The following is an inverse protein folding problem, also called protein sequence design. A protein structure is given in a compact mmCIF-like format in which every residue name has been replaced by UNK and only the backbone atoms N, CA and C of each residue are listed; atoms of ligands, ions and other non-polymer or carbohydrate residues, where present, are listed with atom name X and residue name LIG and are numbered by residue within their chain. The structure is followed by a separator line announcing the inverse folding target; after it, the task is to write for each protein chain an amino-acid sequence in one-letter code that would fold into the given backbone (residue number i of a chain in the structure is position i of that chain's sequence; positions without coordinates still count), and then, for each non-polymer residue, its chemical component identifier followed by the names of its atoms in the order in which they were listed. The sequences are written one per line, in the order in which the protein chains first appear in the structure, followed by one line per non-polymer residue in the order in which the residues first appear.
data_IF_500228776750
#
_entry.id   IF_500228776750
#
_cell.length_a   1.000
_cell.length_b   1.000
_cell.length_c   1.000
_cell.angle_alpha   90.00
_cell.angle_beta   90.00
_cell.angle_gamma   90.00
#
_symmetry.space_group_name_H-M   'P 1'
#
loop_
_entity.id
_entity.type
_entity.pdbx_description
1 polymer ?
#
# COMPACT_ATOMS: atom_id res chain seq x y z
N UNK A 1 18.24 12.69 -5.66
CA UNK A 1 17.39 13.54 -5.23
C UNK A 1 16.43 12.48 -4.18
N UNK A 2 16.13 13.60 -3.20
CA UNK A 2 15.14 13.43 -1.70
C UNK A 2 13.67 12.42 -2.62
N UNK A 3 14.12 11.51 -3.28
CA UNK A 3 12.63 10.54 -3.12
C UNK A 3 11.97 10.80 -1.96
N UNK A 4 10.42 12.06 -1.72
CA UNK A 4 9.42 11.52 -0.83
C UNK A 4 8.58 9.84 -0.74
N UNK A 5 9.20 9.38 0.31
CA UNK A 5 8.95 7.75 0.48
C UNK A 5 7.44 7.95 1.43
N UNK A 6 6.08 7.34 1.21
CA UNK A 6 5.10 7.80 1.94
C UNK A 6 4.72 6.24 2.40
N UNK A 7 4.39 7.00 3.69
CA UNK A 7 3.74 5.81 4.52
C UNK A 7 2.40 5.33 4.19
N UNK A 8 2.05 4.33 4.63
CA UNK A 8 0.19 3.81 4.23
C UNK A 8 -0.41 4.47 4.68
N UNK A 9 -0.15 4.99 5.86
CA UNK A 9 -1.16 6.11 6.31
C UNK A 9 -1.42 7.20 5.22
N UNK A 10 -0.28 7.95 5.26
CA UNK A 10 -0.53 9.25 4.05
C UNK A 10 -1.03 8.85 2.40
N UNK A 11 -0.47 7.57 1.86
CA UNK A 11 -1.01 6.80 0.67
C UNK A 11 -2.39 6.64 1.61
N UNK A 12 -3.09 6.38 2.36
CA UNK A 12 -4.62 6.27 2.90
C UNK A 12 -5.49 7.76 2.49
N UNK A 13 -5.13 8.80 3.07
CA UNK A 13 -5.62 10.14 3.13
C UNK A 13 -5.54 9.98 1.58
N UNK A 14 -4.01 10.54 1.00
CA UNK A 14 -4.27 11.08 -0.14
C UNK A 14 -4.97 9.95 -1.14
N UNK A 15 -5.05 8.68 -0.96
CA UNK A 15 -6.18 8.29 -2.12
C UNK A 15 -7.50 7.90 -1.87
N UNK A 16 -7.84 8.84 -0.08
CA UNK A 16 -9.23 8.98 0.06
C UNK A 16 -9.93 7.55 0.40
N UNK A 17 -9.16 7.06 0.66
CA UNK A 17 -9.51 5.34 1.50
C UNK A 17 -9.81 5.76 2.69
N UNK A 18 -11.08 5.29 3.05
CA UNK A 18 -12.09 5.42 4.45
C UNK A 18 -11.26 5.12 5.65
N UNK A 19 -10.23 4.19 5.54
CA UNK A 19 -8.87 3.90 6.84
C UNK A 19 -7.90 2.84 5.85
N UNK A 20 -6.92 2.77 6.72
CA UNK A 20 -5.97 2.08 6.56
C UNK A 20 -6.03 0.38 6.09
N UNK A 21 -7.19 0.06 7.21
CA UNK A 21 -7.48 -1.36 6.74
C UNK A 21 -8.65 -1.85 5.30
N UNK A 22 -9.15 -0.84 4.82
CA UNK A 22 -9.61 -0.99 3.65
C UNK A 22 -8.47 -0.69 2.75
N UNK A 23 -7.13 0.45 2.57
CA UNK A 23 -6.33 0.47 1.56
C UNK A 23 -5.56 -1.42 1.90
N UNK A 24 -5.04 -1.41 3.23
CA UNK A 24 -4.97 -3.16 2.84
C UNK A 24 -5.59 -3.79 2.50
N UNK A 25 -7.10 -3.73 2.66
CA UNK A 25 -8.12 -5.12 2.20
C UNK A 25 -7.96 -4.65 0.66
N UNK A 26 -7.87 -3.28 0.12
CA UNK A 26 -7.97 -3.76 -1.30
C UNK A 26 -6.38 -3.96 -1.91
N UNK A 27 -5.55 -3.25 -1.23
CA UNK A 27 -4.47 -4.08 -2.25
C UNK A 27 -3.70 -5.47 -1.65
N UNK A 28 -4.65 -6.34 -0.77
CA UNK A 28 -4.61 -8.16 -0.83
C UNK A 28 -5.56 -8.65 -1.43
N UNK A 29 -6.51 -7.53 -2.07
CA UNK A 29 -7.55 -8.12 -3.14
C UNK A 29 -6.96 -8.55 -4.74
N UNK A 30 -6.38 -7.65 -4.86
CA UNK A 30 -5.43 -7.49 -6.09
C UNK A 30 -4.14 -8.46 -5.71
N UNK A 31 -3.71 -9.04 -4.99
CA UNK A 31 -2.58 -9.85 -4.99
C UNK A 31 -1.40 -9.16 -5.09
N UNK A 32 -1.64 -7.43 -4.74
CA UNK A 32 -0.71 -6.38 -4.48
C UNK A 32 0.33 -6.76 -3.19
N UNK A 33 -0.89 -6.98 -2.37
CA UNK A 33 -0.19 -7.45 -0.74
C UNK A 33 -0.25 -8.96 -0.44
N UNK A 34 1.09 -9.88 -0.24
CA UNK A 34 0.90 -11.38 -0.24
C UNK A 34 0.91 -11.35 1.33
N UNK A 35 0.28 -11.62 2.20
CA UNK A 35 0.26 -11.71 4.01
C UNK A 35 0.37 -10.50 4.51
N UNK A 36 1.60 -10.13 5.18
CA UNK A 36 2.09 -8.83 5.27
C UNK A 36 3.07 -8.09 5.11
N UNK A 37 3.84 -8.47 3.33
CA UNK A 37 4.57 -7.91 2.72
C UNK A 37 3.50 -7.59 0.88
N UNK A 38 4.27 -6.71 0.64
CA UNK A 38 4.25 -6.57 -1.05
C UNK A 38 4.87 -7.66 -1.28
N UNK A 39 4.00 -7.92 -3.02
CA UNK A 39 4.39 -9.08 -3.66
C UNK A 39 5.65 -8.73 -4.24
N UNK A 40 6.63 -9.51 -4.51
CA UNK A 40 8.13 -9.88 -4.80
C UNK A 40 7.84 -8.71 -6.24
N UNK A 41 7.06 -8.87 -7.31
CA UNK A 41 7.18 -7.99 -8.32
C UNK A 41 7.15 -6.75 -8.29
N UNK A 42 6.72 -5.62 -6.92
CA UNK A 42 5.94 -4.93 -6.57
C UNK A 42 7.39 -3.82 -5.89
N UNK A 43 7.96 -4.59 -5.70
CA UNK A 43 8.93 -4.49 -4.90
C UNK A 43 10.19 -4.27 -5.46
N UNK A 44 10.40 -5.36 -6.66
CA UNK A 44 11.63 -5.48 -8.01
C UNK A 44 11.09 -3.98 -8.63
N UNK A 45 9.75 -3.93 -9.05
CA UNK A 45 9.10 -2.85 -9.49
C UNK A 45 9.68 -1.34 -9.35
N UNK A 46 10.20 -1.32 -7.80
CA UNK A 46 10.62 -0.25 -6.72
C UNK A 46 8.95 0.37 -6.36
N UNK A 47 7.56 -0.06 -6.62
CA UNK A 47 6.64 0.86 -5.89
C UNK A 47 6.47 0.88 -4.21
N UNK A 48 7.10 0.01 -3.96
CA UNK A 48 7.27 -0.16 -2.37
C UNK A 48 8.62 -0.63 -1.66
N UNK A 49 8.62 -0.22 -1.16
CA UNK A 49 10.37 -0.01 -0.22
C UNK A 49 9.46 -0.84 1.17
N UNK A 50 10.71 -2.22 1.74
CA UNK A 50 10.18 -2.08 3.14
C UNK A 50 11.17 -2.18 3.80
N UNK A 51 11.34 -1.36 5.33
CA UNK A 51 12.38 -1.18 6.23
C UNK A 51 12.12 -2.02 7.64
N UNK A 52 13.55 -2.34 7.71
CA UNK A 52 12.63 -2.73 9.54
C UNK A 52 12.79 -2.00 10.03
N UNK A 53 11.88 -1.99 11.66
CA UNK A 53 11.39 -1.33 12.22
C UNK A 53 11.34 -1.67 13.50
N UNK A 54 11.95 -1.32 14.34
CA UNK A 54 12.25 -2.04 15.99
C UNK A 54 10.96 -1.24 17.02
N UNK A 55 10.44 -2.31 17.55
CA UNK A 55 9.45 -2.12 18.47
C UNK A 55 10.12 -2.24 20.09
N UNK A 56 10.46 -1.35 20.48
CA UNK A 56 10.80 -1.61 21.73
C UNK A 56 10.20 -1.44 22.58
N UNK A 57 10.77 -2.09 23.76
CA UNK A 57 9.71 -2.74 24.90
C UNK A 57 9.53 -1.45 26.23
N UNK A 58 8.56 -1.52 27.07
CA UNK A 58 8.16 -0.48 27.84
C UNK A 58 9.38 0.64 28.19
N UNK A 59 10.65 0.12 28.47
CA UNK A 59 11.80 0.83 28.83
C UNK A 59 12.81 1.67 27.98
N UNK A 60 12.23 1.51 26.56
CA UNK A 60 13.06 1.76 25.30
C UNK A 60 14.79 1.14 25.61
N UNK A 61 14.92 0.03 26.31
CA UNK A 61 16.38 -0.14 26.61
C UNK A 61 16.55 -1.84 25.97
N UNK A 62 15.87 -2.38 25.28
CA UNK A 62 16.07 -3.34 24.47
C UNK A 62 14.66 -3.50 23.61
N UNK A 63 14.81 -4.25 22.17
CA UNK A 63 14.36 -4.00 20.91
C UNK A 63 13.53 -5.46 21.14
N UNK A 64 12.32 -5.32 21.51
CA UNK A 64 11.55 -6.28 22.01
C UNK A 64 10.99 -6.84 20.71
N UNK A 65 10.74 -6.33 19.69
CA UNK A 65 10.38 -7.05 18.18
C UNK A 65 10.89 -6.25 17.02
N UNK A 66 11.39 -6.94 15.74
CA UNK A 66 11.52 -6.20 14.83
C UNK A 66 10.50 -6.41 13.59
N UNK A 67 9.76 -5.61 12.88
CA UNK A 67 8.63 -6.03 12.15
C UNK A 67 9.13 -5.00 10.83
N UNK A 68 8.52 -4.81 9.26
CA UNK A 68 8.56 -4.64 8.41
C UNK A 68 7.94 -3.72 8.23
N UNK A 69 8.17 -1.93 7.94
CA UNK A 69 7.30 -1.54 7.67
C UNK A 69 7.00 -0.90 6.36
N UNK A 70 6.11 -1.55 5.62
CA UNK A 70 5.78 -0.81 4.47
C UNK A 70 5.69 0.29 3.76
N UNK A 71 6.29 1.01 2.80
CA UNK A 71 6.15 2.45 2.42
C UNK A 71 6.31 2.03 0.65
N UNK A 72 5.55 3.24 0.24
CA UNK A 72 5.16 4.11 -1.29
C UNK A 72 5.56 4.46 -2.04
N UNK A 73 6.52 4.54 -2.81
CA UNK A 73 7.15 5.65 -3.33
C UNK A 73 6.54 6.20 -4.41
N UNK A 74 7.06 7.62 -4.93
CA UNK A 74 5.89 8.04 -5.72
C UNK A 74 5.25 7.49 -7.01
N UNK A 75 6.01 6.73 -7.62
CA UNK A 75 5.65 5.77 -8.64
C UNK A 75 4.40 4.63 -8.08
N UNK A 76 4.69 3.73 -6.91
CA UNK A 76 4.01 2.92 -6.31
C UNK A 76 2.44 3.86 -5.88
N UNK A 77 2.36 4.94 -5.33
CA UNK A 77 1.57 6.10 -5.21
C UNK A 77 0.50 6.04 -6.60
N UNK A 78 0.96 6.53 -7.83
CA UNK A 78 0.30 6.92 -8.67
C UNK A 78 -0.39 5.35 -9.17
N UNK A 79 0.31 4.19 -9.49
CA UNK A 79 0.02 3.12 -9.38
C UNK A 79 -1.17 2.28 -8.61
N UNK A 80 -0.90 2.71 -7.61
CA UNK A 80 -2.19 2.55 -6.83
C UNK A 80 -3.33 3.55 -6.81
N UNK A 81 -3.07 4.75 -7.59
CA UNK A 81 -4.05 5.51 -7.77
C UNK A 81 -4.60 5.16 -8.89
N UNK A 82 -3.99 4.72 -9.88
CA UNK A 82 -4.66 4.18 -11.51
C UNK A 82 -5.34 3.18 -11.28
N UNK A 83 -5.25 2.19 -10.82
CA UNK A 83 -5.78 1.12 -10.00
C UNK A 83 -7.18 1.32 -9.54
N UNK A 84 -7.18 1.57 -8.46
CA UNK A 84 -7.82 2.33 -8.08
C UNK A 84 -9.52 2.79 -9.05
N UNK A 85 -8.71 4.08 -9.74
CA UNK A 85 -9.40 4.46 -10.69
C UNK A 85 -10.46 3.34 -11.87
N UNK A 86 -9.27 2.74 -11.74
CA UNK A 86 -9.70 1.87 -12.89
C UNK A 86 -10.74 1.12 -12.67
N UNK A 87 -11.00 0.37 -11.21
CA UNK A 87 -11.59 -0.67 -10.51
C UNK A 87 -12.96 0.12 -10.12
N UNK A 88 -12.85 1.45 -10.03
CA UNK A 88 -14.22 2.09 -9.22
C UNK A 88 -14.57 2.67 -10.79
N UNK A 89 -14.00 3.23 -11.86
CA UNK A 89 -14.64 3.02 -12.99
C UNK A 89 -15.60 1.68 -13.30
N UNK A 90 -15.15 0.57 -13.36
CA UNK A 90 -15.78 0.00 -13.62
C UNK A 90 -17.07 -0.78 -12.86
N UNK A 91 -17.13 -0.72 -11.49
CA UNK A 91 -18.21 -0.52 -10.83
C UNK A 91 -19.25 0.61 -11.59
N UNK A 92 -18.65 1.77 -12.31
CA UNK A 92 -20.01 2.35 -13.06
C UNK A 92 -20.04 2.18 -14.58
N UNK A 93 -19.33 1.07 -14.98
CA UNK A 93 -19.53 0.73 -16.03
C UNK A 93 -20.90 -0.41 -16.29
N UNK A 94 -22.25 -0.07 -16.57
CA UNK A 94 -22.94 -0.54 -16.47
C UNK A 94 -22.50 -1.90 -17.28
N UNK A 95 -22.43 -3.29 -17.01
CA UNK A 95 -22.58 -4.35 -17.48
C UNK A 95 -23.08 -4.73 -18.84
N UNK A 96 -24.29 -4.32 -19.04
CA UNK A 96 -25.33 -5.02 -19.71
C UNK A 96 -26.03 -3.31 -20.85
N UNK A 97 -25.29 -2.19 -21.07
CA UNK A 97 -25.74 -1.24 -21.88
C UNK A 97 -25.00 -1.55 -23.31
N UNK A 98 -25.11 -2.08 -23.95
CA UNK A 98 -25.08 -2.43 -25.61
C UNK A 98 -24.85 -3.99 -25.82
N UNK A 99 -26.56 -4.68 -25.94
CA UNK A 99 -26.64 -5.16 -27.43
C UNK A 99 -28.12 -6.17 -26.88
#
# INVERSE_FOLDING_TARGET
MNQTIYTMAEVTEILGFKNKQKLFAFLRRYNILQGQLPAREFLVVGYFETRPYHIYGKNGKYVFKTVQLIQVTPEGLKFIQNLHKLLTKDLYASPFANN
#
